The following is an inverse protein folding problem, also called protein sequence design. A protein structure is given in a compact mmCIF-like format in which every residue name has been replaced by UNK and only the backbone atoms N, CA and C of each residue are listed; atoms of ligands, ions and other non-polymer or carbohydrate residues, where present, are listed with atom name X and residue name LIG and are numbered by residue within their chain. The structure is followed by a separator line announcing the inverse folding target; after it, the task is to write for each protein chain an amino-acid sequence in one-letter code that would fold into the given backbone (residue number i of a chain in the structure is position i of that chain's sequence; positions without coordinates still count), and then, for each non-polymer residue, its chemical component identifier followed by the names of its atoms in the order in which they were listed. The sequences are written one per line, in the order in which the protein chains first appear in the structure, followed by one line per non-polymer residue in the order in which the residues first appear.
data_IF_199126634101
#
_entry.id   IF_199126634101
#
_cell.length_a   1.000
_cell.length_b   1.000
_cell.length_c   1.000
_cell.angle_alpha   90.00
_cell.angle_beta   90.00
_cell.angle_gamma   90.00
#
_symmetry.space_group_name_H-M   'P 1'
#
loop_
_entity.id
_entity.type
_entity.pdbx_description
1 polymer ?
#
# COMPACT_ATOMS: atom_id res chain seq x y z
N UNK A 1 11.80 6.16 -6.21
CA UNK A 1 11.48 5.70 -4.85
C UNK A 1 11.92 6.07 -3.60
N UNK A 2 13.28 5.75 -3.54
CA UNK A 2 13.85 6.30 -2.65
C UNK A 2 13.92 7.87 -2.19
N UNK A 3 13.86 8.98 -3.18
CA UNK A 3 13.65 9.94 -2.91
C UNK A 3 12.32 10.32 -2.45
N UNK A 4 11.07 9.64 -2.94
CA UNK A 4 10.12 9.56 -2.35
C UNK A 4 9.98 9.36 -0.95
N UNK A 5 10.27 8.00 -0.33
CA UNK A 5 10.40 7.57 0.64
C UNK A 5 11.19 9.03 1.75
N UNK A 6 12.40 8.84 1.43
CA UNK A 6 12.84 10.47 1.96
C UNK A 6 12.19 11.37 2.10
N UNK A 7 11.39 12.06 1.37
CA UNK A 7 10.48 13.33 1.43
C UNK A 7 9.31 12.69 2.52
N UNK A 8 8.75 11.68 2.79
CA UNK A 8 8.09 10.65 3.39
C UNK A 8 8.79 11.22 5.28
N UNK A 9 9.76 10.15 4.93
CA UNK A 9 10.60 10.59 5.99
C UNK A 9 11.21 11.68 6.91
N UNK A 10 11.31 12.42 5.92
CA UNK A 10 11.65 14.05 6.31
C UNK A 10 10.51 14.91 6.62
N UNK A 11 9.33 14.76 6.38
CA UNK A 11 8.04 15.22 6.79
C UNK A 11 7.40 15.01 7.79
N UNK A 12 7.89 13.79 8.85
CA UNK A 12 7.37 12.88 9.68
C UNK A 12 5.96 12.48 9.47
N UNK A 13 5.85 12.29 8.54
CA UNK A 13 5.08 10.81 7.71
C UNK A 13 4.51 9.96 8.29
N UNK A 14 4.27 8.91 8.13
CA UNK A 14 4.96 7.13 8.27
C UNK A 14 4.45 6.43 6.61
N UNK A 15 5.46 6.09 6.45
CA UNK A 15 5.36 5.30 5.28
C UNK A 15 5.09 4.25 5.49
N UNK A 16 3.75 3.16 5.17
CA UNK A 16 3.41 2.19 5.27
C UNK A 16 3.23 1.74 3.86
N UNK A 17 3.34 0.21 3.79
CA UNK A 17 3.02 -0.81 2.80
C UNK A 17 2.33 -1.71 3.02
N UNK A 18 1.00 -1.54 1.80
CA UNK A 18 -0.04 -2.55 2.29
C UNK A 18 0.05 -3.16 0.93
N UNK A 19 0.02 -4.87 0.88
CA UNK A 19 0.37 -5.70 -0.33
C UNK A 19 -0.45 -7.04 -0.33
N UNK A 20 -0.88 -7.32 -1.24
CA UNK A 20 -1.32 -8.55 -1.57
C UNK A 20 -0.20 -9.56 -2.29
N UNK A 21 -0.04 -10.52 -1.20
CA UNK A 21 1.01 -11.92 -1.53
C UNK A 21 0.49 -12.77 -2.38
N UNK A 22 -0.13 -13.10 -2.81
CA UNK A 22 -0.91 -14.08 -3.17
C UNK A 22 0.11 -15.18 -4.19
N UNK A 23 1.21 -15.38 -4.01
CA UNK A 23 2.78 -16.43 -4.30
C UNK A 23 2.01 -17.35 -3.48
N UNK A 24 2.08 -17.20 -2.10
CA UNK A 24 2.14 -18.01 -0.97
C UNK A 24 0.35 -18.64 -1.02
N UNK A 25 -0.58 -18.69 -1.26
CA UNK A 25 -1.89 -19.41 -1.74
C UNK A 25 -2.03 -19.94 -3.01
N UNK A 26 -0.84 -19.39 -4.24
CA UNK A 26 -0.46 -20.44 -5.34
C UNK A 26 0.70 -21.19 -5.12
N UNK A 27 1.14 -21.58 -3.80
CA UNK A 27 2.11 -22.26 -4.06
C UNK A 27 3.39 -22.30 -4.52
N UNK A 28 3.83 -20.71 -4.76
CA UNK A 28 4.74 -20.44 -5.67
C UNK A 28 6.24 -20.29 -4.74
N UNK A 29 5.73 -19.59 -3.29
CA UNK A 29 6.55 -19.54 -2.32
C UNK A 29 5.94 -19.67 -0.62
N UNK A 30 6.97 -19.82 0.29
CA UNK A 30 6.04 -19.85 1.61
C UNK A 30 6.31 -17.96 2.44
N UNK A 31 6.24 -18.58 3.23
CA UNK A 31 5.63 -16.82 4.40
C UNK A 31 7.00 -17.01 4.74
N UNK A 32 8.00 -17.69 4.86
CA UNK A 32 8.94 -17.34 5.33
C UNK A 32 10.08 -16.42 3.95
N UNK A 33 9.52 -16.78 2.65
CA UNK A 33 9.97 -16.18 1.70
C UNK A 33 9.32 -14.91 1.25
N UNK A 34 8.46 -14.79 1.74
CA UNK A 34 7.84 -13.11 2.04
C UNK A 34 8.72 -12.40 3.10
N UNK A 35 8.45 -12.78 3.84
CA UNK A 35 9.19 -12.46 5.27
C UNK A 35 10.58 -11.93 5.02
N UNK A 36 11.77 -12.79 4.18
CA UNK A 36 12.57 -12.59 3.74
C UNK A 36 13.13 -11.43 2.61
N UNK A 37 12.16 -11.35 1.45
CA UNK A 37 12.16 -10.35 0.45
C UNK A 37 11.53 -9.17 1.51
N UNK A 38 10.98 -9.00 2.43
CA UNK A 38 10.50 -7.72 2.77
C UNK A 38 11.96 -7.22 4.17
N UNK A 39 12.47 -8.18 4.76
CA UNK A 39 14.01 -7.80 5.42
C UNK A 39 14.76 -7.02 4.43
N UNK A 40 14.64 -8.27 3.09
CA UNK A 40 15.62 -7.38 1.76
C UNK A 40 15.69 -6.11 1.68
N UNK A 41 14.18 -5.80 1.49
CA UNK A 41 13.61 -4.23 1.12
C UNK A 41 13.88 -3.30 2.43
N UNK A 42 13.50 -3.80 3.18
CA UNK A 42 13.99 -2.84 4.75
C UNK A 42 15.52 -2.41 4.79
N UNK A 43 16.23 -3.44 4.41
CA UNK A 43 17.95 -3.52 4.52
C UNK A 43 18.18 -2.85 3.03
N UNK A 44 17.79 -2.67 2.47
CA UNK A 44 18.34 -2.25 0.57
C UNK A 44 17.99 -0.68 1.39
N UNK A 45 16.86 -0.19 1.87
CA UNK A 45 16.38 1.08 2.14
C UNK A 45 17.12 1.95 2.81
N UNK A 46 17.72 0.88 4.15
CA UNK A 46 18.34 1.37 4.81
C UNK A 46 19.91 1.76 4.33
N UNK A 47 20.16 0.97 4.07
CA UNK A 47 21.40 1.68 3.22
C UNK A 47 21.43 2.98 2.52
N UNK A 48 20.14 3.08 1.92
CA UNK A 48 20.09 4.52 1.21
C UNK A 48 19.33 5.68 2.19
N UNK A 49 19.49 5.21 3.41
CA UNK A 49 19.23 5.97 4.70
C UNK A 49 18.04 6.69 5.05
N UNK A 50 16.87 5.24 4.18
CA UNK A 50 15.58 5.58 4.38
C UNK A 50 14.72 4.36 4.85
N UNK A 51 13.27 4.58 5.35
CA UNK A 51 13.31 3.28 6.05
C UNK A 51 11.60 3.50 5.33
N UNK A 52 10.85 2.03 5.97
CA UNK A 52 9.31 1.66 5.92
C UNK A 52 9.20 1.74 7.59
N UNK A 53 8.06 2.81 8.26
CA UNK A 53 7.53 2.15 9.31
C UNK A 53 6.93 0.35 9.36
N UNK A 54 6.31 0.26 8.55
CA UNK A 54 5.69 -1.22 8.11
C UNK A 54 5.52 -1.66 6.84
N UNK A 55 5.12 -2.88 6.80
CA UNK A 55 4.78 -4.02 6.06
C UNK A 55 3.48 -4.56 6.33
N UNK A 56 2.18 -4.40 5.97
CA UNK A 56 1.40 -5.52 5.97
C UNK A 56 0.95 -5.92 4.84
N UNK A 57 0.79 -7.32 4.49
CA UNK A 57 0.80 -7.94 3.36
C UNK A 57 -0.40 -9.43 3.81
N UNK A 58 -1.35 -9.54 2.74
CA UNK A 58 -2.34 -10.57 2.65
C UNK A 58 -1.67 -11.56 1.56
N UNK A 59 -1.60 -12.77 2.50
CA UNK A 59 -1.09 -14.35 1.35
C UNK A 59 -1.53 -14.99 0.79
N UNK A 60 -3.35 -14.36 0.92
CA UNK A 60 -4.52 -15.09 0.73
C UNK A 60 -4.48 -15.28 -0.78
N UNK A 61 -5.53 -15.41 -1.22
CA UNK A 61 -6.07 -15.83 -2.67
C UNK A 61 -7.12 -16.68 -2.83
N UNK A 62 -8.65 -16.64 -3.04
CA UNK A 62 -9.58 -17.76 -2.69
C UNK A 62 -10.05 -18.50 -4.26
N UNK A 63 -9.04 -17.68 -5.00
CA UNK A 63 -9.36 -18.31 -6.94
C UNK A 63 -8.80 -20.10 -7.00
N UNK A 64 -8.80 -20.70 -7.48
CA UNK A 64 -8.49 -21.59 -7.58
C UNK A 64 -8.15 -22.29 -9.17
N UNK A 65 -7.47 -23.10 -9.30
CA UNK A 65 -6.68 -23.68 -10.46
C UNK A 65 -5.22 -23.48 -10.74
N UNK A 66 -4.79 -22.97 -9.80
CA UNK A 66 -3.02 -23.48 -9.79
C UNK A 66 -2.40 -24.60 -9.37
N UNK A 67 -1.54 -25.69 -10.01
CA UNK A 67 -1.35 -27.07 -9.78
C UNK A 67 -0.60 -27.22 -8.31
N UNK A 68 0.04 -26.24 -7.68
CA UNK A 68 0.53 -26.49 -6.21
C UNK A 68 0.14 -25.23 -5.56
N UNK A 69 -1.32 -25.28 -5.49
CA UNK A 69 -1.99 -24.82 -4.18
C UNK A 69 -1.76 -25.06 -3.20
N UNK A 70 -1.76 -23.98 -2.23
CA UNK A 70 -1.54 -24.42 -0.79
C UNK A 70 -3.00 -24.16 -0.30
N UNK A 71 -3.94 -24.81 0.34
CA UNK A 71 -5.50 -24.98 0.64
C UNK A 71 -5.49 -24.29 1.90
N UNK A 72 -4.38 -24.06 2.76
CA UNK A 72 -4.37 -23.42 4.07
C UNK A 72 -4.22 -21.71 3.83
N UNK A 73 -3.89 -20.97 2.29
CA UNK A 73 -4.19 -19.56 2.23
C UNK A 73 -5.17 -19.78 1.27
N UNK A 74 -5.79 -20.78 0.50
CA UNK A 74 -7.29 -20.19 0.07
C UNK A 74 -8.16 -20.36 0.23
N UNK A 75 -7.86 -19.15 0.90
CA UNK A 75 -9.76 -18.55 1.82
C UNK A 75 -9.75 -16.92 1.30
N UNK A 76 -10.89 -16.55 1.31
CA UNK A 76 -11.72 -15.72 1.82
C UNK A 76 -11.13 -15.08 3.21
N UNK A 77 -10.72 -13.57 2.91
CA UNK A 77 -9.86 -13.44 4.18
C UNK A 77 -10.75 -11.55 4.36
N UNK A 78 -10.76 -11.19 5.94
CA UNK A 78 -10.42 -9.33 5.54
C UNK A 78 -9.24 -8.48 5.08
N UNK A 79 -8.33 -9.20 5.20
CA UNK A 79 -7.33 -8.69 4.53
C UNK A 79 -6.51 -8.27 3.24
N UNK A 80 -7.55 -9.23 2.58
CA UNK A 80 -6.74 -9.16 1.10
C UNK A 80 -7.92 -7.67 0.65
N UNK A 81 -6.60 -6.99 -0.07
CA UNK A 81 -7.12 -5.47 -1.00
C UNK A 81 -8.24 -5.92 -2.11
N UNK A 82 -9.47 -5.48 -2.22
CA UNK A 82 -9.78 -3.67 -1.50
C UNK A 82 -10.38 -4.40 -0.13
N UNK A 83 -10.59 -5.69 0.90
CA UNK A 83 -10.72 -5.27 1.56
C UNK A 83 -9.91 -4.21 2.86
N UNK A 84 -10.59 -3.79 4.01
CA UNK A 84 -9.69 -3.05 4.86
C UNK A 84 -9.01 -3.60 5.88
N UNK A 85 -8.90 -5.30 6.35
CA UNK A 85 -8.36 -4.95 7.08
C UNK A 85 -6.39 -4.46 7.51
N UNK A 86 -5.89 -4.96 6.79
CA UNK A 86 -4.73 -4.75 6.78
C UNK A 86 -4.66 -2.90 7.01
N UNK A 87 -5.41 -2.13 7.08
CA UNK A 87 -5.72 -0.51 6.56
C UNK A 87 -5.95 -0.59 8.21
N UNK A 88 -6.80 -1.28 8.82
CA UNK A 88 -7.39 -1.53 10.52
C UNK A 88 -6.10 -1.93 11.15
N UNK A 89 -5.85 -3.10 10.84
CA UNK A 89 -4.38 -3.13 11.62
C UNK A 89 -3.59 -2.13 11.70
N UNK A 90 -2.84 -1.52 10.56
CA UNK A 90 -1.74 -0.55 10.58
C UNK A 90 -2.60 0.85 11.41
N UNK A 91 -3.98 1.02 11.35
CA UNK A 91 -4.71 1.94 12.30
C UNK A 91 -4.10 1.65 13.47
N UNK A 92 -4.72 0.34 13.92
CA UNK A 92 -4.38 0.20 15.27
C UNK A 92 -2.68 -0.16 15.88
N UNK A 93 -2.19 -0.09 15.12
CA UNK A 93 -0.95 -0.43 15.62
C UNK A 93 -0.04 1.01 15.52
N UNK A 94 -0.54 2.01 15.05
CA UNK A 94 0.01 3.16 14.79
C UNK A 94 -0.76 5.02 15.04
N UNK A 95 -2.05 4.20 15.54
CA UNK A 95 -2.91 5.01 15.78
C UNK A 95 -3.03 5.69 14.77
N UNK A 96 -3.86 5.76 13.81
CA UNK A 96 -3.29 6.26 12.14
C UNK A 96 -4.87 7.54 11.87
N UNK A 97 -4.72 8.55 11.96
CA UNK A 97 -6.07 9.22 11.36
C UNK A 97 -6.44 9.10 9.80
N UNK A 98 -7.33 8.29 9.37
CA UNK A 98 -7.32 7.47 8.07
C UNK A 98 -8.60 8.99 6.99
N UNK A 99 -8.46 9.84 7.74
CA UNK A 99 -9.13 10.73 7.10
C UNK A 99 -8.35 11.51 6.64
N UNK A 100 -7.28 11.55 7.13
CA UNK A 100 -5.60 12.77 7.09
C UNK A 100 -4.53 12.16 6.33
N UNK A 101 -4.90 10.55 5.96
CA UNK A 101 -4.07 9.59 5.16
C UNK A 101 -4.25 9.10 3.80
N UNK A 102 -3.33 8.90 3.38
CA UNK A 102 -3.35 8.64 1.59
C UNK A 102 -2.85 7.03 1.42
N UNK A 103 -3.85 6.34 0.67
CA UNK A 103 -3.39 5.69 -0.24
C UNK A 103 -3.07 6.26 -1.73
N UNK A 104 -1.32 5.63 -1.60
CA UNK A 104 -1.07 5.51 -3.12
C UNK A 104 -0.61 4.00 -3.39
N UNK A 105 -1.40 4.39 -4.96
CA UNK A 105 -0.75 2.93 -5.66
C UNK A 105 -1.59 2.88 -7.20
N UNK A 106 -0.96 2.10 -7.77
CA UNK A 106 -1.16 1.91 -9.08
C UNK A 106 -2.67 1.06 -9.68
N UNK A 107 -3.29 0.23 -9.12
CA UNK A 107 -4.49 -0.39 -9.77
C UNK A 107 -5.84 0.47 -9.09
N UNK A 108 -6.79 0.29 -9.83
CA UNK A 108 -8.02 0.24 -9.49
C UNK A 108 -8.47 -0.36 -8.39
N UNK A 109 -8.08 -1.37 -7.72
CA UNK A 109 -7.78 -2.17 -6.37
C UNK A 109 -7.29 -1.21 -5.33
N UNK A 110 -6.48 -0.49 -5.31
CA UNK A 110 -5.89 0.41 -4.33
C UNK A 110 -6.55 1.73 -4.14
N UNK A 111 -7.38 2.02 -5.13
CA UNK A 111 -8.35 3.23 -5.17
C UNK A 111 -9.70 2.97 -4.13
N UNK A 112 -9.91 1.68 -4.99
CA UNK A 112 -11.28 1.20 -3.89
C UNK A 112 -11.30 0.72 -2.68
N UNK A 113 -9.98 0.21 -2.60
CA UNK A 113 -9.46 0.22 -0.88
C UNK A 113 -9.28 1.55 -0.14
N UNK A 114 -9.01 2.36 -1.08
CA UNK A 114 -8.45 3.91 -0.06
C UNK A 114 -10.24 4.58 -0.01
N UNK A 115 -11.60 4.59 -0.52
CA UNK A 115 -12.41 4.76 -0.86
C UNK A 115 -13.14 4.13 0.51
N UNK A 116 -13.10 2.35 0.54
CA UNK A 116 -13.50 1.78 1.67
C UNK A 116 -12.93 2.29 2.79
N UNK A 117 -11.91 2.75 3.24
CA UNK A 117 -11.37 3.20 4.26
C UNK A 117 -11.62 4.30 5.17
N UNK A 118 -11.80 5.22 3.90
CA UNK A 118 -11.66 6.43 4.18
C UNK A 118 -10.87 7.51 4.14
N UNK A 119 -9.80 6.69 3.05
CA UNK A 119 -8.52 7.69 2.70
C UNK A 119 -8.74 8.85 1.78
N UNK A 120 -7.74 9.00 1.43
CA UNK A 120 -7.58 9.84 0.29
C UNK A 120 -6.76 9.67 -1.07
N UNK A 121 -6.66 9.19 -1.93
CA UNK A 121 -6.45 8.23 -2.99
C UNK A 121 -5.70 8.80 -4.39
N UNK A 122 -4.32 8.58 -4.45
CA UNK A 122 -3.65 9.10 -5.53
C UNK A 122 -2.86 7.92 -6.44
N UNK A 123 -3.85 7.76 -7.53
CA UNK A 123 -3.22 6.57 -8.90
C UNK A 123 -2.28 7.67 -9.43
N UNK A 124 -0.86 6.48 -9.06
CA UNK A 124 0.14 6.20 -9.95
C UNK A 124 0.21 5.96 -11.56
N UNK A 125 0.51 6.82 -12.70
CA UNK A 125 0.45 6.00 -13.81
C UNK A 125 1.55 5.15 -14.17
N UNK A 126 2.42 4.54 -13.33
CA UNK A 126 3.37 3.53 -13.59
C UNK A 126 2.50 2.43 -13.24
N UNK A 127 3.38 1.09 -13.30
CA UNK A 127 2.70 -0.30 -13.71
C UNK A 127 1.39 -0.23 -13.80
N UNK A 128 0.44 -0.87 -13.15
CA UNK A 128 -0.61 -0.65 -13.73
C UNK A 128 -1.53 0.52 -14.30
N UNK A 129 -1.59 1.59 -13.94
CA UNK A 129 -2.12 2.56 -14.38
C UNK A 129 -3.50 2.92 -14.65
N UNK A 130 -4.07 1.94 -13.21
CA UNK A 130 -5.48 2.19 -13.20
C UNK A 130 -6.43 1.15 -14.19
N UNK A 131 -5.20 0.43 -14.87
CA UNK A 131 -5.55 -0.27 -16.58
C UNK A 131 -6.27 -2.08 -16.25
N UNK A 132 -6.43 -2.04 -14.89
CA UNK A 132 -6.92 -3.72 -14.14
C UNK A 132 -8.05 -3.62 -14.44
N UNK A 133 -8.79 -2.73 -14.32
CA UNK A 133 -10.52 -2.35 -14.65
C UNK A 133 -10.92 -2.99 -13.72
N UNK A 134 -11.01 -3.81 -12.66
CA UNK A 134 -11.60 -4.71 -11.60
C UNK A 134 -12.82 -3.45 -10.83
N UNK A 135 -12.28 -2.32 -10.79
CA UNK A 135 -13.19 -1.50 -9.63
C UNK A 135 -13.37 -0.07 -10.76
N UNK A 136 -14.44 0.10 -10.94
CA UNK A 136 -15.29 1.44 -10.78
C UNK A 136 -15.02 2.92 -10.08
N UNK A 137 -13.83 2.89 -10.02
CA UNK A 137 -13.20 3.45 -8.53
C UNK A 137 -12.00 4.32 -9.42
N UNK A 138 -12.85 5.86 -9.32
CA UNK A 138 -11.99 7.35 -9.50
C UNK A 138 -11.54 7.81 -8.29
N UNK A 139 -10.09 7.63 -8.45
CA UNK A 139 -8.88 8.97 -8.05
C UNK A 139 -9.08 10.31 -7.40
N UNK A 140 -9.06 10.16 -5.95
CA UNK A 140 -8.95 12.11 -5.56
C UNK A 140 -8.20 12.38 -6.34
N UNK A 141 -6.60 12.06 -6.82
CA UNK A 141 -5.73 12.65 -7.54
C UNK A 141 -5.07 11.72 -8.10
N UNK A 142 -4.31 12.17 -9.41
CA UNK A 142 -3.41 11.28 -9.90
C UNK A 142 -2.01 11.75 -9.91
N UNK A 143 -0.58 11.00 -10.37
CA UNK A 143 0.72 11.65 -9.93
C UNK A 143 1.58 10.38 -11.37
N UNK A 144 2.09 11.25 -12.25
CA UNK A 144 3.25 10.07 -13.21
C UNK A 144 3.65 9.06 -11.88
N UNK A 145 4.26 9.15 -11.07
CA UNK A 145 4.99 8.14 -10.78
C UNK A 145 4.68 8.33 -8.61
N UNK A 146 5.15 7.51 -8.17
CA UNK A 146 5.33 7.41 -6.84
C UNK A 146 6.10 9.14 -6.00
N UNK A 147 6.92 9.46 -6.91
CA UNK A 147 7.88 11.29 -6.16
C UNK A 147 6.79 11.42 -6.40
N UNK A 148 6.19 12.28 -7.70
CA UNK A 148 5.17 13.06 -7.68
C UNK A 148 4.12 13.04 -6.99
N UNK A 149 3.75 11.86 -6.22
CA UNK A 149 2.58 11.49 -5.44
C UNK A 149 2.97 11.95 -4.36
N UNK A 150 3.69 12.12 -3.75
CA UNK A 150 4.45 12.31 -2.43
C UNK A 150 4.43 13.40 -2.20
N UNK A 151 5.22 14.55 -3.41
CA UNK A 151 5.11 15.82 -3.37
C UNK A 151 3.68 16.33 -3.69
N UNK A 152 3.04 15.78 -4.51
CA UNK A 152 1.59 16.32 -4.38
C UNK A 152 0.83 16.08 -2.78
N UNK A 153 1.38 15.03 -1.95
CA UNK A 153 0.71 15.16 -0.77
C UNK A 153 1.08 15.82 0.63
N UNK A 154 2.74 16.48 0.44
CA UNK A 154 2.92 17.19 1.18
C UNK A 154 2.73 18.64 0.87
N UNK A 155 2.37 18.78 -0.31
CA UNK A 155 2.14 20.60 -0.77
C UNK A 155 0.78 20.26 -0.33
N UNK A 156 -0.13 19.39 -0.24
CA UNK A 156 -1.62 19.59 0.49
C UNK A 156 -2.24 19.54 1.52
N UNK A 157 -0.93 18.91 2.24
CA UNK A 157 -0.75 18.90 3.77
C UNK A 157 0.28 20.38 4.86
N UNK A 158 0.58 20.85 3.84
CA UNK A 158 1.66 22.19 4.54
C UNK A 158 0.57 23.33 4.17
N UNK A 159 -0.57 23.53 2.77
CA UNK A 159 -1.38 24.23 2.72
C UNK A 159 -2.33 24.11 3.85
N UNK A 160 -2.56 22.71 4.29
CA UNK A 160 -3.59 22.54 5.51
C UNK A 160 -3.15 23.09 7.07
N UNK A 161 -1.90 23.40 7.30
CA UNK A 161 -1.07 23.72 8.32
C UNK A 161 -1.50 25.23 8.45
N UNK A 162 -1.47 25.89 7.34
CA UNK A 162 -1.11 27.29 7.12
C UNK A 162 -2.58 27.91 7.25
N UNK A 163 -3.30 27.04 7.24
CA UNK A 163 -5.04 27.68 7.36
C UNK A 163 -5.36 27.25 8.53
N UNK A 164 -4.26 26.76 9.59
CA UNK A 164 -5.07 26.30 11.10
C UNK A 164 -4.31 27.42 11.90
N UNK A 165 -3.79 28.30 11.36
CA UNK A 165 -2.94 29.52 12.23
C UNK A 165 -3.59 30.82 12.29
#
# INVERSE_FOLDING_TARGET
VIEAIRAINSSGLLAIVITNQPAVARGLCDISDIDYIHKKLKTLLGKEGVFLDDIFYCPHHPDKGYPEENPLYKIDCECRKPKTGMIELAKDKFNIDLASSYMIGDSSMDIELAKRAGLKSVLVMTGLAGKDNKYDAKPDYTAKNLYEAVQKVLSIENISKDKEV
#
